data_IF_316466024342
#
_entry.id   IF_316466024342
#
_cell.length_a   1.000
_cell.length_b   1.000
_cell.length_c   1.000
_cell.angle_alpha   90.00
_cell.angle_beta   90.00
_cell.angle_gamma   90.00
#
_symmetry.space_group_name_H-M   'P 1'
#
loop_
_entity.id
_entity.type
_entity.pdbx_description
1 polymer ?
#
# COMPACT_ATOMS: atom_id res chain seq x y z
N UNK A 1 -15.49 -7.69 -8.37
CA UNK A 1 -16.21 -5.95 -8.11
C UNK A 1 -15.54 -5.12 -8.37
N UNK A 2 -15.74 -4.30 -9.47
CA UNK A 2 -14.90 -3.21 -9.46
C UNK A 2 -15.34 -1.65 -8.77
N UNK A 3 -14.33 -1.07 -8.15
CA UNK A 3 -14.76 -0.29 -7.51
C UNK A 3 -14.42 0.70 -8.00
N UNK A 4 -14.51 2.60 -8.53
CA UNK A 4 -13.77 3.54 -8.57
C UNK A 4 -12.88 4.21 -7.97
N UNK A 5 -13.48 3.91 -6.30
CA UNK A 5 -12.42 4.92 -5.41
C UNK A 5 -12.56 3.95 -4.29
N UNK A 6 -11.38 4.01 -3.50
CA UNK A 6 -11.01 2.71 -2.36
C UNK A 6 -12.14 3.12 -0.80
N UNK A 7 -12.58 4.49 -1.31
CA UNK A 7 -14.21 4.74 -0.06
C UNK A 7 -15.09 4.06 -0.59
N UNK A 8 -15.67 3.53 -1.63
CA UNK A 8 -16.56 2.29 -1.75
C UNK A 8 -15.96 0.61 -0.85
N UNK A 9 -14.89 0.51 -0.06
CA UNK A 9 -14.89 -0.69 -0.18
C UNK A 9 -15.76 -1.01 0.94
N UNK A 10 -16.72 -2.14 0.69
CA UNK A 10 -17.73 -2.72 1.81
C UNK A 10 -16.97 -3.32 2.93
N UNK A 11 -16.05 -3.88 3.02
CA UNK A 11 -15.37 -4.09 4.83
C UNK A 11 -13.93 -3.34 4.57
N UNK A 12 -13.95 -1.81 4.61
CA UNK A 12 -12.32 -1.58 4.85
C UNK A 12 -11.79 -2.24 5.67
N UNK A 13 -12.07 -2.49 6.94
CA UNK A 13 -11.23 -2.21 8.36
C UNK A 13 -10.93 -4.22 8.32
N UNK A 14 -11.41 -4.96 6.85
CA UNK A 14 -11.59 -6.33 6.75
C UNK A 14 -10.53 -6.71 5.08
N UNK A 15 -10.01 -5.78 5.02
CA UNK A 15 -9.40 -5.65 3.70
C UNK A 15 -8.23 -4.72 3.27
N UNK A 16 -6.62 -5.46 3.09
CA UNK A 16 -5.71 -5.08 2.90
C UNK A 16 -5.33 -4.25 1.51
N UNK A 17 -4.81 -3.60 0.96
CA UNK A 17 -4.83 -3.08 -0.45
C UNK A 17 -3.24 -3.10 -0.80
N UNK A 18 -3.29 -2.62 -2.28
CA UNK A 18 -1.45 -3.20 -3.04
C UNK A 18 -2.14 -2.00 -3.55
N UNK A 19 -1.00 -1.64 -3.96
CA UNK A 19 -0.74 -0.37 -5.09
C UNK A 19 0.46 -0.14 -5.93
N UNK A 20 -0.37 -0.50 -7.15
CA UNK A 20 0.67 -0.57 -8.32
C UNK A 20 1.12 0.75 -9.01
N UNK A 21 0.38 2.06 -9.00
CA UNK A 21 0.50 3.27 -9.39
C UNK A 21 1.64 3.96 -9.19
N UNK A 22 1.45 5.29 -10.01
CA UNK A 22 2.66 5.50 -9.89
C UNK A 22 2.58 6.86 -8.12
N UNK A 23 3.66 6.88 -7.96
CA UNK A 23 3.79 8.19 -6.36
C UNK A 23 2.66 9.12 -6.23
N UNK A 24 2.50 9.51 -7.16
CA UNK A 24 1.16 10.53 -7.04
C UNK A 24 -0.02 9.82 -6.82
N UNK A 25 -0.27 8.94 -7.30
CA UNK A 25 -1.37 8.59 -7.03
C UNK A 25 -1.87 7.65 -6.08
N UNK A 26 -0.64 7.08 -5.40
CA UNK A 26 -0.29 6.16 -4.22
C UNK A 26 -0.11 6.69 -3.29
N UNK A 27 -0.17 8.22 -3.01
CA UNK A 27 -0.33 9.07 -1.86
C UNK A 27 -1.57 9.49 -1.70
N UNK A 28 -2.56 9.66 -3.17
CA UNK A 28 -3.95 10.25 -2.99
C UNK A 28 -4.83 8.95 -2.51
N UNK A 29 -4.01 7.44 -3.18
CA UNK A 29 -4.91 6.79 -1.98
C UNK A 29 -4.72 5.99 -0.73
N UNK A 30 -3.39 6.88 -0.17
CA UNK A 30 -3.39 6.35 0.91
C UNK A 30 -3.77 7.52 1.76
N UNK A 31 -4.14 9.10 1.67
CA UNK A 31 -4.81 9.40 2.03
C UNK A 31 -6.16 9.41 2.31
N UNK A 32 -7.26 8.63 1.52
CA UNK A 32 -8.50 8.00 1.22
C UNK A 32 -8.59 7.08 2.18
N UNK A 33 -7.98 6.20 2.24
CA UNK A 33 -7.70 4.75 2.52
C UNK A 33 -7.61 5.10 4.41
N UNK A 34 -6.21 6.18 4.62
CA UNK A 34 -6.34 6.30 6.34
C UNK A 34 -7.47 6.37 7.36
N UNK A 35 -9.00 6.93 7.34
CA UNK A 35 -9.70 7.30 7.81
C UNK A 35 -10.74 5.79 7.97
N UNK A 36 -10.41 5.00 6.75
CA UNK A 36 -11.05 3.73 6.66
C UNK A 36 -11.22 2.77 7.39
N UNK A 37 -9.60 3.09 8.01
CA UNK A 37 -9.31 1.75 9.23
C UNK A 37 -8.74 0.67 8.67
N UNK A 38 -8.36 0.65 7.25
CA UNK A 38 -7.16 -0.16 6.45
C UNK A 38 -6.25 -1.12 7.60
N UNK A 39 -6.22 -2.31 7.21
CA UNK A 39 -5.83 -3.03 7.86
C UNK A 39 -4.01 -2.97 7.95
N UNK A 40 -3.89 -3.15 6.65
CA UNK A 40 -2.44 -2.90 6.04
C UNK A 40 -2.38 -2.62 4.30
N UNK A 41 -1.44 -1.71 3.96
CA UNK A 41 -0.98 -1.20 2.64
C UNK A 41 0.41 -2.28 1.79
N UNK A 42 0.33 -2.54 1.44
CA UNK A 42 1.51 -3.28 0.19
C UNK A 42 1.89 -2.16 -1.07
N UNK A 43 2.67 -1.07 -1.01
CA UNK A 43 3.09 -0.62 -1.73
C UNK A 43 4.55 -1.24 -2.97
N UNK A 44 4.05 -1.52 -4.25
CA UNK A 44 4.69 -1.93 -5.57
C UNK A 44 6.23 -1.49 -5.47
N UNK A 45 7.34 -1.89 -5.76
CA UNK A 45 8.68 -1.30 -5.90
C UNK A 45 8.78 -0.18 -7.31
N UNK A 46 8.83 1.05 -6.71
CA UNK A 46 8.65 2.27 -7.99
C UNK A 46 7.14 3.07 -7.71
N UNK A 47 6.54 2.56 -7.15
CA UNK A 47 4.82 2.82 -6.36
C UNK A 47 5.40 3.76 -5.27
N UNK A 48 6.19 4.00 -5.03
CA UNK A 48 6.72 5.15 -3.85
C UNK A 48 8.33 5.71 -4.02
N UNK A 49 7.79 7.39 -3.41
CA UNK A 49 8.64 7.96 -3.59
C UNK A 49 9.23 8.73 -2.18
N UNK A 50 9.89 9.67 -2.39
CA UNK A 50 10.02 10.71 -0.63
C UNK A 50 8.87 10.90 0.20
N UNK A 51 7.98 11.19 -0.53
CA UNK A 51 6.49 12.23 -0.50
C UNK A 51 5.92 11.18 0.02
N UNK A 52 5.29 9.85 -0.88
CA UNK A 52 5.12 9.03 -0.09
C UNK A 52 5.64 8.56 1.39
N UNK A 53 6.62 8.06 1.98
CA UNK A 53 7.50 7.55 2.56
C UNK A 53 7.21 8.58 3.81
N UNK A 54 7.44 10.25 3.14
CA UNK A 54 7.16 11.28 4.48
C UNK A 54 5.97 11.43 4.73
N UNK A 55 5.13 11.09 3.80
CA UNK A 55 3.25 10.98 4.81
C UNK A 55 3.27 9.96 5.46
N UNK A 56 3.63 8.30 4.89
CA UNK A 56 3.61 7.20 5.86
C UNK A 56 3.75 7.61 7.19
N UNK A 57 5.22 7.96 7.22
CA UNK A 57 5.56 8.24 8.61
C UNK A 57 5.30 9.27 9.64
N UNK A 58 4.84 10.75 8.83
CA UNK A 58 4.32 11.59 9.39
C UNK A 58 2.31 11.36 10.12
N UNK A 59 2.01 10.37 9.28
CA UNK A 59 0.21 9.84 9.92
C UNK A 59 0.69 8.38 10.75
N UNK A 60 1.81 8.01 10.69
CA UNK A 60 2.10 6.63 11.95
C UNK A 60 1.78 5.59 11.57
N UNK A 61 2.12 5.54 10.13
CA UNK A 61 1.74 3.87 9.38
C UNK A 61 2.57 3.04 9.09
N UNK A 62 3.88 3.13 9.70
CA UNK A 62 4.83 2.66 9.39
C UNK A 62 4.29 1.07 9.93
N UNK A 63 3.85 0.61 11.03
CA UNK A 63 3.11 -0.54 10.93
C UNK A 63 2.25 -1.23 10.20
N UNK A 64 1.81 -0.36 9.43
CA UNK A 64 0.39 -0.84 8.24
C UNK A 64 1.03 -0.76 6.90
N UNK A 65 2.05 0.14 6.62
CA UNK A 65 2.08 0.29 4.92
C UNK A 65 3.71 -0.43 5.10
N UNK A 66 3.79 -1.64 3.75
CA UNK A 66 5.23 -2.14 3.44
C UNK A 66 5.64 -1.30 1.96
N UNK A 67 6.50 -0.72 2.44
CA UNK A 67 7.17 0.09 0.91
C UNK A 67 8.86 -0.76 0.81
N UNK A 68 9.65 -0.26 -0.28
CA UNK A 68 10.97 -0.59 -0.70
C UNK A 68 11.32 -1.71 -0.22
N UNK A 69 10.80 -3.05 -0.78
CA UNK A 69 11.47 -4.20 -0.28
C UNK A 69 11.04 -4.61 -1.96
N UNK A 70 11.51 -5.89 -2.17
CA UNK A 70 11.45 -6.38 -3.27
C UNK A 70 9.97 -6.23 -3.97
N UNK A 71 10.39 -6.60 -5.38
CA UNK A 71 9.13 -7.04 -6.28
C UNK A 71 8.33 -8.45 -5.66
N UNK A 72 7.37 -8.69 -4.95
CA UNK A 72 6.90 -10.03 -4.38
C UNK A 72 6.93 -10.70 -5.79
N UNK A 73 6.03 -10.02 -6.76
CA UNK A 73 5.29 -11.00 -7.81
C UNK A 73 6.48 -11.42 -8.90
N UNK A 74 7.59 -10.71 -8.61
CA UNK A 74 8.82 -11.33 -9.62
C UNK A 74 9.80 -11.87 -8.68
N UNK A 75 9.91 -11.92 -7.39
CA UNK A 75 11.10 -12.40 -6.67
C UNK A 75 10.42 -12.91 -5.70
N UNK A 76 9.13 -13.31 -5.12
CA UNK A 76 8.73 -14.17 -4.57
C UNK A 76 9.11 -15.71 -4.37
N UNK A 77 8.79 -16.18 -5.46
CA UNK A 77 9.25 -17.42 -5.34
C UNK A 77 11.03 -17.60 -4.88
N UNK A 78 12.09 -17.00 -5.49
CA UNK A 78 12.88 -17.04 -4.45
C UNK A 78 13.22 -16.31 -3.18
N UNK A 79 12.31 -15.66 -2.93
CA UNK A 79 12.22 -15.38 -1.31
C UNK A 79 11.71 -16.44 -0.36
N UNK A 80 10.35 -17.03 -1.10
CA UNK A 80 10.19 -17.92 -0.27
C UNK A 80 10.64 -19.40 -0.13
N UNK A 81 11.78 -19.72 -1.03
CA UNK A 81 12.83 -20.81 -0.78
C UNK A 81 14.13 -20.47 0.01
N UNK A 82 14.04 -19.46 0.34
CA UNK A 82 15.00 -19.13 1.28
C UNK A 82 14.47 -19.15 3.02
N UNK A 83 13.31 -18.90 3.11
CA UNK A 83 12.75 -19.00 4.38
C UNK A 83 12.94 -20.50 4.98
#
# INVERSE_FOLDING_TARGET
RLIPTVAELCAPSKTSISIITPPKVTLSILEAALPLGVPAVWIQPGAADESVVGWVNKNGMEGRVIYGGPCILVEGDGIRSML
#
